data_IF_379121990674
#
_entry.id   IF_379121990674
#
_cell.length_a   1.000
_cell.length_b   1.000
_cell.length_c   1.000
_cell.angle_alpha   90.00
_cell.angle_beta   90.00
_cell.angle_gamma   90.00
#
_symmetry.space_group_name_H-M   'P 1'
#
loop_
_entity.id
_entity.type
_entity.pdbx_description
1 polymer ?
#
# COMPACT_ATOMS: atom_id res chain seq x y z
N UNK A 1 -19.52 -18.19 -4.80
CA UNK A 1 -17.87 -17.45 -5.08
C UNK A 1 -17.73 -17.84 -6.51
N UNK A 2 -17.25 -16.62 -7.41
CA UNK A 2 -16.62 -17.12 -9.04
C UNK A 2 -15.47 -17.62 -8.05
N UNK A 3 -15.52 -18.72 -9.47
CA UNK A 3 -13.57 -19.70 -9.65
C UNK A 3 -12.38 -19.09 -8.99
N UNK A 4 -12.57 -17.48 -9.52
CA UNK A 4 -11.33 -16.28 -9.52
C UNK A 4 -11.55 -16.21 -7.88
N UNK A 5 -12.74 -15.67 -7.54
CA UNK A 5 -12.20 -14.95 -5.91
C UNK A 5 -12.18 -16.19 -5.05
N UNK A 6 -12.43 -17.65 -4.88
CA UNK A 6 -11.89 -18.51 -4.79
C UNK A 6 -10.81 -18.99 -4.83
N UNK A 7 -9.86 -19.02 -6.44
CA UNK A 7 -8.56 -18.86 -6.22
C UNK A 7 -8.06 -18.02 -5.67
N UNK A 8 -8.19 -16.52 -5.84
CA UNK A 8 -7.73 -15.04 -4.84
C UNK A 8 -7.84 -15.60 -3.53
N UNK A 9 -8.67 -16.13 -2.99
CA UNK A 9 -8.83 -16.85 -1.47
C UNK A 9 -7.86 -17.92 -1.20
N UNK A 10 -7.84 -18.91 -1.50
CA UNK A 10 -6.94 -20.25 -1.66
C UNK A 10 -5.27 -19.54 -1.85
N UNK A 11 -5.19 -18.86 -2.84
CA UNK A 11 -3.78 -18.31 -2.83
C UNK A 11 -3.09 -17.27 -1.91
N UNK A 12 -3.80 -16.55 -0.88
CA UNK A 12 -3.96 -15.71 0.29
C UNK A 12 -3.89 -16.74 1.66
N UNK A 13 -4.30 -17.08 1.30
CA UNK A 13 -3.72 -18.74 2.47
C UNK A 13 -2.98 -19.89 2.30
N UNK A 14 -2.20 -19.64 1.14
CA UNK A 14 -1.04 -20.60 0.69
C UNK A 14 0.12 -20.40 1.62
N UNK A 15 0.96 -21.77 2.38
CA UNK A 15 1.59 -21.01 3.38
C UNK A 15 2.40 -20.35 2.68
N UNK A 16 3.34 -19.60 3.75
CA UNK A 16 4.34 -18.84 3.35
C UNK A 16 5.48 -19.57 4.32
N UNK A 17 6.54 -19.72 3.69
CA UNK A 17 8.03 -20.26 4.05
C UNK A 17 8.86 -18.98 5.03
N UNK A 18 9.00 -19.27 6.24
CA UNK A 18 9.50 -18.55 7.18
C UNK A 18 10.84 -18.67 7.42
N UNK A 19 11.67 -19.71 7.16
CA UNK A 19 12.59 -20.18 7.31
C UNK A 19 13.15 -20.52 5.81
N UNK A 20 14.35 -19.46 5.73
CA UNK A 20 15.06 -19.67 3.93
C UNK A 20 16.69 -19.23 4.48
N UNK A 21 17.47 -19.81 3.32
CA UNK A 21 18.98 -18.79 3.41
C UNK A 21 18.07 -17.40 3.16
N UNK A 22 18.80 -16.12 3.63
CA UNK A 22 19.23 -14.96 3.51
C UNK A 22 20.54 -14.66 2.77
N UNK A 23 20.89 -13.54 2.83
CA UNK A 23 22.09 -12.70 2.52
C UNK A 23 22.66 -12.79 4.07
N UNK A 24 23.64 -13.17 4.16
CA UNK A 24 24.60 -12.83 5.35
C UNK A 24 24.91 -11.31 5.69
N UNK A 25 24.91 -10.76 6.92
CA UNK A 25 26.12 -9.35 6.89
C UNK A 25 27.06 -9.90 6.65
N UNK A 26 27.93 -8.54 5.47
CA UNK A 26 28.51 -8.23 5.38
C UNK A 26 29.36 -7.58 6.19
N UNK A 27 30.67 -8.66 7.10
CA UNK A 27 31.64 -8.16 7.69
C UNK A 27 33.13 -7.64 7.05
N UNK A 28 33.93 -6.77 7.39
CA UNK A 28 34.81 -6.67 6.72
C UNK A 28 36.15 -6.68 7.91
N UNK A 29 35.77 -6.64 9.38
CA UNK A 29 36.70 -6.57 10.07
C UNK A 29 36.61 -6.08 11.87
N UNK A 30 37.13 -6.22 12.47
CA UNK A 30 36.81 -5.35 13.64
C UNK A 30 36.21 -3.33 13.79
N UNK A 31 35.22 -2.86 14.38
CA UNK A 31 35.06 -1.95 14.25
C UNK A 31 33.95 -1.40 12.99
N UNK A 32 34.28 -2.55 12.14
CA UNK A 32 33.83 -2.72 10.53
C UNK A 32 32.25 -1.92 11.16
N UNK A 33 31.42 -2.97 11.24
CA UNK A 33 30.25 -2.63 11.81
C UNK A 33 29.41 -3.00 12.96
N UNK A 34 28.51 -2.51 13.66
CA UNK A 34 28.45 -2.66 14.69
C UNK A 34 26.28 -2.43 14.90
N UNK A 35 25.58 -2.92 15.44
CA UNK A 35 24.56 -3.06 15.12
C UNK A 35 23.99 -2.75 16.75
N UNK A 36 22.79 -2.18 16.59
CA UNK A 36 22.02 -1.54 18.30
C UNK A 36 20.51 -1.88 17.76
N UNK A 37 19.98 -1.84 18.93
CA UNK A 37 18.82 -2.11 19.21
C UNK A 37 17.96 -1.19 21.05
N UNK A 38 16.98 -1.28 20.94
CA UNK A 38 16.45 -0.64 22.19
C UNK A 38 14.87 -1.59 22.50
N UNK A 39 15.98 -2.06 23.88
CA UNK A 39 14.93 -3.02 24.45
C UNK A 39 14.12 -2.69 25.70
N UNK A 40 13.00 -2.54 25.43
CA UNK A 40 11.76 -2.88 26.27
C UNK A 40 11.46 -3.53 27.55
N UNK A 41 11.30 -2.62 29.14
CA UNK A 41 11.48 -3.31 30.32
C UNK A 41 10.39 -2.33 30.94
N UNK A 42 9.41 -1.99 30.66
CA UNK A 42 8.80 -0.84 30.77
C UNK A 42 7.82 -1.41 31.85
N UNK A 43 7.32 -2.69 32.03
CA UNK A 43 6.68 -3.31 33.19
C UNK A 43 6.99 -3.37 34.36
N UNK A 44 8.78 -3.42 34.65
CA UNK A 44 9.48 -3.10 35.67
C UNK A 44 10.04 -2.17 36.14
N UNK A 45 9.82 -0.72 35.35
CA UNK A 45 9.90 0.70 35.93
C UNK A 45 10.14 0.80 37.39
N UNK A 46 9.10 0.70 37.90
CA UNK A 46 8.63 0.75 39.41
C UNK A 46 10.11 0.06 39.86
N UNK A 47 10.13 -0.94 40.20
CA UNK A 47 11.44 -1.45 41.00
C UNK A 47 12.85 -1.29 40.51
N UNK A 48 12.37 -0.40 39.31
CA UNK A 48 14.38 -0.24 38.40
C UNK A 48 14.13 1.55 38.28
N UNK A 49 14.43 1.91 39.54
CA UNK A 49 14.58 3.30 39.74
C UNK A 49 14.01 4.24 38.61
N UNK A 50 13.14 4.00 37.70
CA UNK A 50 12.38 4.51 36.68
C UNK A 50 12.79 4.13 35.33
N UNK A 51 14.27 3.34 35.13
CA UNK A 51 14.70 2.52 34.23
C UNK A 51 13.63 1.89 32.94
N UNK A 52 13.41 2.11 32.11
CA UNK A 52 12.32 1.41 31.05
C UNK A 52 12.65 0.72 30.19
N UNK A 53 13.58 0.90 29.43
CA UNK A 53 14.41 0.03 28.36
C UNK A 53 16.03 0.01 28.35
N UNK A 54 16.74 -0.41 27.93
CA UNK A 54 18.40 -0.38 27.56
C UNK A 54 18.61 -0.86 26.05
N UNK A 55 19.63 0.20 25.87
CA UNK A 55 20.21 0.39 24.73
C UNK A 55 21.30 -0.77 24.47
N UNK A 56 20.95 -1.73 23.56
CA UNK A 56 22.23 -2.88 23.23
C UNK A 56 23.07 -2.07 22.45
N UNK A 57 24.35 -2.74 21.99
CA UNK A 57 25.12 -2.57 21.27
C UNK A 57 26.04 -3.84 21.29
N UNK A 58 25.98 -3.86 19.76
CA UNK A 58 27.38 -4.96 19.77
C UNK A 58 28.29 -4.99 18.02
N UNK A 59 29.56 -5.34 18.74
CA UNK A 59 30.15 -5.58 17.56
C UNK A 59 30.15 -6.89 16.60
N UNK A 60 30.05 -6.60 14.97
CA UNK A 60 29.73 -7.52 14.34
C UNK A 60 30.97 -8.71 13.88
N UNK A 61 31.77 -8.44 14.32
CA UNK A 61 33.09 -9.20 14.43
C UNK A 61 33.15 -10.03 15.24
N UNK A 62 33.29 -9.12 16.40
CA UNK A 62 33.70 -9.82 17.43
C UNK A 62 32.96 -10.29 18.47
N UNK A 63 31.67 -9.66 18.22
CA UNK A 63 30.68 -10.23 19.28
C UNK A 63 30.63 -9.84 20.19
N UNK A 64 31.50 -8.77 20.81
CA UNK A 64 31.74 -7.51 21.91
C UNK A 64 30.58 -7.02 21.91
N UNK A 65 29.76 -7.09 23.53
CA UNK A 65 28.85 -6.22 23.18
C UNK A 65 28.38 -5.30 24.60
N UNK A 66 27.76 -4.30 24.53
CA UNK A 66 27.61 -3.36 25.58
C UNK A 66 25.88 -2.65 25.76
N UNK A 67 25.68 -2.74 26.96
CA UNK A 67 24.06 -1.99 27.49
C UNK A 67 24.24 -1.07 28.28
N UNK A 68 23.28 -0.48 28.24
CA UNK A 68 22.85 0.66 28.85
C UNK A 68 21.51 0.96 29.24
N UNK A 69 21.09 1.30 30.22
CA UNK A 69 20.18 1.35 30.53
C UNK A 69 19.44 3.12 30.20
N UNK A 70 18.28 2.91 30.00
CA UNK A 70 17.46 4.09 30.17
C UNK A 70 15.98 4.19 30.63
N UNK A 71 15.81 5.61 31.01
CA UNK A 71 14.27 6.26 31.41
C UNK A 71 13.69 6.32 30.69
N UNK A 72 13.75 6.99 29.44
CA UNK A 72 13.37 7.29 28.67
C UNK A 72 13.38 7.21 26.86
N UNK A 73 13.14 6.85 26.01
CA UNK A 73 13.31 6.57 24.18
C UNK A 73 13.33 7.90 23.83
N UNK A 74 13.94 8.79 24.62
CA UNK A 74 13.95 10.51 23.96
C UNK A 74 15.34 10.00 22.99
N UNK A 75 15.23 10.75 22.00
CA UNK A 75 16.54 11.30 20.75
C UNK A 75 18.00 11.66 21.78
N UNK A 76 17.49 12.35 23.05
CA UNK A 76 18.60 12.92 23.31
C UNK A 76 19.03 11.86 24.60
N UNK A 77 18.39 10.95 25.76
CA UNK A 77 18.94 9.73 26.24
C UNK A 77 19.65 8.81 25.13
N UNK A 78 18.64 8.36 23.93
CA UNK A 78 19.38 7.38 23.29
C UNK A 78 20.76 7.79 22.74
N UNK A 79 20.86 8.92 22.63
CA UNK A 79 22.61 9.81 21.72
C UNK A 79 23.22 9.47 23.00
N UNK A 80 22.96 9.94 23.99
CA UNK A 80 23.56 10.26 25.81
C UNK A 80 24.68 8.54 25.97
N UNK A 81 23.26 7.78 25.89
CA UNK A 81 23.89 6.47 25.90
C UNK A 81 24.76 5.32 25.15
N UNK A 82 24.29 6.28 23.59
CA UNK A 82 25.37 5.87 22.49
C UNK A 82 27.09 6.19 22.71
N UNK A 83 26.89 7.42 23.25
CA UNK A 83 27.73 8.34 23.39
C UNK A 83 28.85 7.87 24.48
N UNK A 84 28.34 6.95 25.62
CA UNK A 84 28.84 6.09 26.29
C UNK A 84 29.03 5.04 26.13
N UNK A 85 28.56 4.56 25.53
CA UNK A 85 29.18 2.91 24.88
C UNK A 85 30.44 3.15 23.84
N UNK A 86 30.27 4.54 23.26
CA UNK A 86 31.53 4.63 21.73
C UNK A 86 32.83 5.03 23.08
N UNK A 87 32.44 6.00 24.19
CA UNK A 87 33.56 5.70 25.00
C UNK A 87 34.29 4.89 25.70
N UNK A 88 33.08 3.65 26.25
CA UNK A 88 33.48 2.75 26.74
C UNK A 88 34.30 2.03 25.78
N UNK A 89 34.14 1.73 24.50
CA UNK A 89 34.70 0.94 23.67
C UNK A 89 36.06 1.16 23.40
N UNK A 90 36.62 2.91 23.15
CA UNK A 90 37.63 3.07 23.06
C UNK A 90 37.71 3.14 21.37
N UNK A 91 37.12 2.60 20.70
CA UNK A 91 37.31 2.83 19.30
C UNK A 91 35.66 3.11 18.94
N UNK A 92 35.39 3.78 17.61
CA UNK A 92 34.01 4.05 16.63
C UNK A 92 33.95 3.21 15.76
N UNK A 93 33.21 2.80 15.37
CA UNK A 93 32.73 2.11 14.46
C UNK A 93 32.80 2.70 13.07
N UNK A 94 33.14 1.86 12.18
CA UNK A 94 32.87 2.92 10.15
C UNK A 94 31.67 2.64 10.47
N UNK A 95 30.78 1.71 10.44
CA UNK A 95 28.88 1.51 10.11
C UNK A 95 28.53 1.08 12.03
N UNK A 96 27.01 2.30 11.77
CA UNK A 96 26.15 2.03 12.40
C UNK A 96 24.88 1.53 12.16
N UNK A 97 24.73 0.26 12.56
CA UNK A 97 23.23 -0.70 11.92
C UNK A 97 22.15 -0.12 12.96
N UNK A 98 20.85 0.46 12.79
CA UNK A 98 19.78 0.54 13.45
C UNK A 98 18.67 0.18 13.05
N UNK A 99 17.81 -0.09 13.71
CA UNK A 99 16.21 -0.44 12.95
C UNK A 99 15.73 1.32 13.04
N UNK A 100 14.44 1.39 12.23
CA UNK A 100 14.00 2.71 11.39
C UNK A 100 13.37 3.14 12.88
N UNK A 101 13.46 3.63 14.25
CA UNK A 101 13.32 4.14 15.13
C UNK A 101 13.34 5.87 15.26
N UNK A 102 12.98 5.83 15.22
CA UNK A 102 12.44 7.89 14.92
C UNK A 102 13.90 7.96 16.39
N UNK A 103 14.18 7.31 17.11
CA UNK A 103 15.03 8.04 18.39
C UNK A 103 16.46 8.31 17.93
N UNK A 104 16.66 7.08 16.80
CA UNK A 104 18.01 7.46 16.11
C UNK A 104 18.24 8.05 15.07
N UNK A 105 17.39 8.79 14.11
CA UNK A 105 17.35 9.53 13.38
C UNK A 105 16.87 10.81 13.82
N UNK A 106 18.06 11.70 14.58
CA UNK A 106 18.02 12.90 15.03
C UNK A 106 18.87 13.91 14.77
N UNK A 107 18.66 15.02 14.85
CA UNK A 107 19.76 15.88 14.26
C UNK A 107 21.28 15.93 15.63
N UNK A 108 20.92 15.73 16.75
CA UNK A 108 21.71 15.03 18.02
C UNK A 108 22.66 14.07 17.85
N UNK A 109 21.54 13.39 17.33
CA UNK A 109 22.56 11.72 17.02
C UNK A 109 23.33 11.77 15.66
N UNK A 110 22.84 12.43 15.02
CA UNK A 110 23.34 12.86 13.58
C UNK A 110 24.46 13.56 13.60
N UNK A 111 24.56 14.43 14.83
CA UNK A 111 25.80 15.24 14.73
C UNK A 111 26.99 14.39 15.58
N UNK A 112 26.64 13.74 17.00
CA UNK A 112 27.73 12.55 17.04
C UNK A 112 28.11 11.57 16.41
N UNK A 113 27.03 11.33 15.35
CA UNK A 113 27.82 9.92 13.81
C UNK A 113 28.86 10.92 13.29
N UNK A 114 28.51 12.16 12.98
CA UNK A 114 29.09 12.88 12.19
C UNK A 114 30.66 13.27 12.79
N UNK A 115 30.87 13.77 13.95
CA UNK A 115 31.72 14.14 15.00
C UNK A 115 32.80 12.53 15.06
N UNK A 116 32.35 11.12 15.02
CA UNK A 116 32.71 10.22 15.03
C UNK A 116 33.28 9.15 13.57
N UNK A 117 33.06 10.23 12.91
CA UNK A 117 32.66 9.33 11.11
C UNK A 117 31.86 8.58 11.15
N UNK A 118 31.00 8.09 11.66
CA UNK A 118 30.38 7.44 11.69
C UNK A 118 29.04 7.09 10.95
N UNK A 119 29.21 6.35 9.60
CA UNK A 119 28.07 6.05 8.68
C UNK A 119 26.73 5.38 9.30
N UNK A 120 25.53 5.65 9.92
CA UNK A 120 24.55 5.38 10.52
C UNK A 120 23.37 4.92 9.51
N UNK A 121 23.40 3.63 9.40
CA UNK A 121 21.71 3.27 8.42
C UNK A 121 20.87 2.43 9.24
N UNK A 122 19.82 1.94 8.20
CA UNK A 122 18.23 0.99 9.01
C UNK A 122 18.19 -0.18 7.28
N UNK A 123 17.89 -1.09 8.14
CA UNK A 123 17.45 -1.68 7.10
C UNK A 123 16.08 -1.96 6.94
N UNK A 124 15.53 -2.19 5.46
CA UNK A 124 14.08 -2.37 5.45
C UNK A 124 13.66 -3.88 5.04
N UNK A 125 14.14 -4.70 5.84
CA UNK A 125 13.86 -6.18 5.85
C UNK A 125 13.02 -6.54 6.79
N UNK A 126 12.65 -7.64 6.85
CA UNK A 126 11.42 -7.72 7.92
C UNK A 126 12.13 -8.76 9.64
N UNK A 127 13.61 -9.25 9.14
CA UNK A 127 14.73 -9.04 10.03
C UNK A 127 15.67 -8.20 9.75
N UNK A 128 15.46 -7.60 10.82
CA UNK A 128 16.38 -6.48 11.25
C UNK A 128 17.89 -6.40 11.25
N UNK A 129 18.48 -5.97 11.75
CA UNK A 129 20.19 -6.09 12.85
C UNK A 129 20.01 -7.44 13.48
N UNK A 130 20.03 -8.41 12.58
CA UNK A 130 19.86 -9.70 13.26
C UNK A 130 21.43 -10.06 14.32
N UNK A 131 22.25 -9.42 14.15
CA UNK A 131 23.01 -10.34 15.47
C UNK A 131 22.73 -9.52 16.58
N UNK A 132 22.45 -8.52 16.72
CA UNK A 132 21.39 -7.40 18.13
C UNK A 132 21.04 -8.42 18.32
N UNK A 133 19.73 -8.53 17.76
CA UNK A 133 18.47 -9.35 18.27
C UNK A 133 19.12 -10.79 18.39
N UNK A 134 19.88 -11.45 18.22
CA UNK A 134 20.14 -12.97 18.64
C UNK A 134 21.21 -12.34 19.85
N UNK A 135 22.21 -11.38 19.95
CA UNK A 135 22.33 -10.69 21.59
C UNK A 135 21.22 -10.81 22.54
N UNK A 136 20.52 -10.08 22.11
CA UNK A 136 18.92 -9.19 22.79
C UNK A 136 18.31 -10.36 23.20
N UNK A 137 18.20 -11.58 23.00
CA UNK A 137 17.42 -13.16 23.10
C UNK A 137 18.38 -13.70 24.38
N UNK A 138 19.70 -14.19 23.92
CA UNK A 138 20.79 -14.13 24.72
C UNK A 138 20.67 -13.45 26.04
N UNK A 139 20.65 -11.98 26.45
CA UNK A 139 20.72 -11.42 27.03
C UNK A 139 19.64 -11.26 28.04
N UNK A 140 18.53 -11.83 27.50
CA UNK A 140 17.27 -11.74 28.02
C UNK A 140 17.05 -13.05 28.49
N UNK A 141 17.55 -13.99 28.57
CA UNK A 141 17.39 -15.54 29.19
C UNK A 141 18.35 -15.59 30.28
N UNK A 142 19.59 -14.82 30.04
CA UNK A 142 20.20 -14.90 31.38
C UNK A 142 19.75 -13.71 32.33
N UNK A 143 19.05 -12.99 31.71
CA UNK A 143 18.46 -12.02 32.66
C UNK A 143 17.35 -12.63 33.57
N UNK A 144 16.07 -13.03 32.69
CA UNK A 144 14.89 -14.25 33.30
C UNK A 144 15.85 -14.82 34.50
N UNK A 145 16.71 -15.92 33.88
CA UNK A 145 17.33 -16.55 34.94
C UNK A 145 17.67 -15.87 36.45
N UNK A 146 18.10 -14.99 36.06
CA UNK A 146 18.93 -14.38 37.08
C UNK A 146 17.08 -13.58 38.08
N UNK A 147 16.08 -13.10 37.46
CA UNK A 147 15.19 -12.90 38.11
C UNK A 147 14.37 -13.85 38.91
N UNK A 148 14.41 -15.02 38.18
CA UNK A 148 14.03 -16.38 39.22
C UNK A 148 14.88 -16.36 40.04
N UNK A 149 16.02 -16.94 40.10
CA UNK A 149 17.09 -17.17 41.50
C UNK A 149 17.05 -15.73 42.30
N UNK A 150 16.37 -14.62 42.17
CA UNK A 150 16.57 -13.41 43.23
C UNK A 150 15.16 -12.91 43.82
N UNK A 151 14.49 -13.78 42.98
CA UNK A 151 12.53 -13.11 43.62
C UNK A 151 12.41 -11.77 42.71
N UNK A 152 12.93 -11.27 41.85
CA UNK A 152 12.63 -10.00 41.78
C UNK A 152 13.00 -9.69 40.44
N UNK A 153 12.60 -8.24 40.06
CA UNK A 153 12.77 -8.05 38.52
C UNK A 153 13.70 -6.64 38.22
N UNK A 154 14.88 -6.26 38.93
CA UNK A 154 15.65 -5.29 39.20
C UNK A 154 16.54 -6.09 38.31
N UNK A 155 16.99 -5.46 37.11
CA UNK A 155 17.65 -5.70 36.18
C UNK A 155 19.02 -4.53 35.72
N UNK A 156 18.85 -3.23 36.20
CA UNK A 156 19.82 -2.33 36.01
C UNK A 156 20.90 -2.79 36.73
N UNK A 157 20.93 -3.15 38.29
CA UNK A 157 22.24 -3.48 38.95
C UNK A 157 22.44 -4.85 38.34
N UNK A 158 21.97 -5.33 37.80
CA UNK A 158 22.35 -6.79 37.00
C UNK A 158 22.83 -6.54 35.62
N UNK A 159 22.85 -5.19 35.13
CA UNK A 159 23.08 -5.65 33.24
C UNK A 159 24.47 -5.88 33.90
N UNK A 160 25.32 -4.79 34.32
CA UNK A 160 27.04 -4.81 34.16
C UNK A 160 27.00 -5.96 33.94
N UNK A 161 26.84 -7.02 35.13
CA UNK A 161 27.54 -8.23 35.36
C UNK A 161 26.91 -9.00 34.22
N UNK A 162 25.74 -8.77 33.56
CA UNK A 162 25.58 -10.43 32.50
C UNK A 162 26.19 -9.85 31.27
N UNK A 163 26.38 -8.24 30.70
CA UNK A 163 27.00 -8.15 29.93
C UNK A 163 29.21 -8.55 29.77
N UNK A 164 29.55 -8.57 31.11
CA UNK A 164 30.80 -9.05 31.24
C UNK A 164 30.99 -10.97 31.42
N UNK A 165 29.30 -11.36 32.06
CA UNK A 165 29.90 -12.86 31.72
C UNK A 165 29.66 -13.01 30.12
N UNK A 166 28.57 -12.47 29.21
CA UNK A 166 28.29 -12.55 28.12
C UNK A 166 29.84 -12.71 27.20
N UNK A 167 30.46 -11.31 27.65
CA UNK A 167 31.59 -10.71 26.89
C UNK A 167 33.18 -11.86 27.13
N UNK A 168 32.61 -12.35 28.13
CA UNK A 168 34.03 -13.59 29.14
C UNK A 168 33.27 -14.68 28.54
N UNK A 169 32.37 -15.39 27.96
CA UNK A 169 32.33 -16.69 27.66
C UNK A 169 32.57 -17.13 26.14
N UNK A 170 32.94 -18.53 25.80
CA UNK A 170 33.23 -18.48 24.40
C UNK A 170 31.84 -18.53 23.76
N UNK A 171 32.29 -18.07 22.66
CA UNK A 171 31.36 -17.74 21.84
C UNK A 171 31.41 -18.69 20.27
N UNK A 172 30.40 -19.70 20.46
CA UNK A 172 30.93 -21.20 19.67
C UNK A 172 30.68 -20.28 17.70
N UNK A 173 30.32 -19.33 17.78
CA UNK A 173 30.06 -18.40 16.33
C UNK A 173 31.61 -17.95 16.08
N UNK A 174 32.32 -17.75 16.22
CA UNK A 174 33.67 -16.63 16.52
C UNK A 174 34.85 -17.65 17.04
N UNK A 175 34.52 -18.56 17.78
CA UNK A 175 35.43 -19.77 18.66
C UNK A 175 36.12 -19.26 19.78
N UNK A 176 35.65 -18.51 20.36
CA UNK A 176 36.53 -17.40 21.40
C UNK A 176 35.58 -16.48 22.54
N UNK A 177 36.39 -15.81 23.34
CA UNK A 177 35.75 -15.06 23.98
C UNK A 177 35.31 -13.62 23.29
N UNK A 178 34.45 -12.99 23.19
CA UNK A 178 34.89 -11.56 22.49
C UNK A 178 35.49 -10.55 22.98
N UNK A 179 35.32 -10.98 24.33
CA UNK A 179 36.95 -10.01 25.23
C UNK A 179 38.28 -9.89 24.40
N UNK A 180 38.39 -10.98 24.01
CA UNK A 180 40.06 -11.91 23.43
C UNK A 180 40.16 -11.55 22.27
N UNK A 181 39.29 -11.13 21.43
CA UNK A 181 39.27 -10.91 20.11
C UNK A 181 40.32 -10.22 19.90
N UNK A 182 41.49 -9.74 18.64
CA UNK A 182 42.23 -9.12 18.34
C UNK A 182 42.11 -9.18 16.88
N UNK A 183 43.34 -8.00 16.74
CA UNK A 183 43.29 -7.75 14.86
C UNK A 183 43.66 -8.83 14.15
N UNK A 184 44.43 -9.79 15.18
CA UNK A 184 45.17 -11.31 14.29
C UNK A 184 44.33 -12.40 14.39
N UNK A 185 43.33 -12.29 15.19
CA UNK A 185 42.63 -13.39 14.77
C UNK A 185 40.98 -13.12 13.74
N UNK A 186 40.85 -11.89 13.37
CA UNK A 186 39.97 -11.41 12.36
C UNK A 186 39.97 -12.33 10.70
N UNK A 187 41.09 -12.64 10.66
CA UNK A 187 40.66 -13.46 9.04
C UNK A 187 40.55 -14.72 9.07
N UNK A 188 40.58 -15.50 11.09
CA UNK A 188 39.75 -16.74 11.02
C UNK A 188 38.75 -16.62 11.18
N UNK A 189 38.00 -15.36 12.01
CA UNK A 189 36.47 -15.18 12.28
C UNK A 189 36.20 -14.94 10.83
N UNK A 190 36.35 -14.06 10.36
CA UNK A 190 35.66 -13.55 8.67
C UNK A 190 35.38 -15.17 8.19
N UNK A 191 36.78 -15.90 7.88
CA UNK A 191 36.71 -16.93 6.98
C UNK A 191 35.23 -18.30 7.59
N UNK A 192 35.25 -18.10 9.17
CA UNK A 192 34.23 -18.82 9.90
C UNK A 192 32.65 -18.30 9.54
N UNK A 193 32.69 -16.60 9.67
CA UNK A 193 31.21 -15.99 9.38
C UNK A 193 31.04 -16.16 8.26
N UNK A 194 31.78 -15.69 6.86
CA UNK A 194 31.61 -16.09 5.77
C UNK A 194 30.89 -17.74 5.50
N UNK A 195 31.38 -18.80 5.92
CA UNK A 195 31.00 -19.75 5.96
C UNK A 195 31.58 -20.59 4.55
N UNK A 196 31.41 -21.80 4.30
CA UNK A 196 31.69 -22.36 3.06
C UNK A 196 30.68 -21.72 2.17
N UNK A 197 31.53 -21.63 0.51
CA UNK A 197 30.95 -21.06 -0.42
C UNK A 197 29.54 -22.05 -1.08
N UNK A 198 28.57 -21.75 -1.57
CA UNK A 198 27.26 -22.53 -1.85
C UNK A 198 27.98 -23.37 -2.97
N UNK A 199 26.97 -24.93 -2.90
CA UNK A 199 27.61 -25.71 -3.86
C UNK A 199 26.88 -25.59 -4.96
N UNK A 200 27.29 -26.49 -5.95
CA UNK A 200 27.13 -26.25 -7.66
C UNK A 200 25.71 -26.47 -7.38
N UNK A 201 24.95 -27.45 -6.63
CA UNK A 201 23.73 -28.22 -6.64
C UNK A 201 22.90 -27.12 -6.20
N UNK A 202 23.45 -26.09 -4.80
CA UNK A 202 22.43 -25.37 -4.13
C UNK A 202 22.28 -23.99 -5.36
N UNK A 203 23.23 -23.93 -5.78
CA UNK A 203 23.40 -22.33 -7.08
C UNK A 203 21.95 -23.17 -7.95
N UNK A 204 22.24 -24.15 -8.35
CA UNK A 204 21.48 -24.85 -9.58
C UNK A 204 19.53 -24.36 -8.86
N UNK A 205 19.74 -25.54 -8.10
CA UNK A 205 18.63 -25.33 -7.14
C UNK A 205 17.64 -23.78 -7.11
N UNK A 206 18.40 -22.26 -6.57
CA UNK A 206 18.56 -20.95 -6.54
C UNK A 206 17.85 -20.92 -7.86
N UNK A 207 18.81 -21.12 -9.21
CA UNK A 207 18.26 -20.46 -10.18
C UNK A 207 17.00 -20.98 -11.05
N UNK A 208 16.77 -22.38 -10.59
CA UNK A 208 15.61 -22.84 -11.10
C UNK A 208 14.35 -22.19 -10.88
N UNK A 209 14.26 -21.55 -10.01
CA UNK A 209 13.22 -20.83 -8.83
C UNK A 209 13.18 -18.92 -9.35
N UNK A 210 14.02 -18.71 -10.20
CA UNK A 210 13.93 -16.99 -10.43
C UNK A 210 13.03 -16.96 -10.99
N UNK A 211 12.16 -15.87 -10.27
CA UNK A 211 10.87 -14.59 -10.87
C UNK A 211 11.57 -13.97 -11.55
N UNK A 212 10.58 -13.59 -12.91
CA UNK A 212 11.31 -12.45 -13.84
C UNK A 212 10.67 -10.73 -13.68
N UNK A 213 11.68 -9.96 -13.88
CA UNK A 213 11.26 -8.94 -14.45
C UNK A 213 9.95 -8.90 -15.11
N UNK A 214 8.94 -7.73 -14.46
CA UNK A 214 7.31 -7.87 -15.00
C UNK A 214 6.50 -8.94 -14.29
N UNK A 215 7.09 -10.09 -13.76
CA UNK A 215 6.08 -10.68 -12.73
C UNK A 215 5.26 -10.01 -11.77
N UNK A 216 4.00 -10.48 -11.31
CA UNK A 216 3.20 -9.81 -10.20
C UNK A 216 3.24 -10.86 -9.38
N UNK A 217 3.13 -10.55 -8.32
CA UNK A 217 3.63 -10.99 -6.66
C UNK A 217 2.83 -10.25 -5.89
N UNK A 218 2.80 -11.32 -4.86
CA UNK A 218 2.09 -11.15 -3.26
C UNK A 218 3.49 -11.37 -2.23
N UNK A 219 3.16 -10.13 -1.01
CA UNK A 219 4.08 -10.14 -0.52
C UNK A 219 4.20 -10.95 0.77
N UNK A 220 4.75 -12.02 1.44
CA UNK A 220 4.61 -12.66 2.63
C UNK A 220 4.15 -11.67 3.91
N UNK A 221 2.77 -11.73 4.32
CA UNK A 221 2.69 -10.87 5.94
C UNK A 221 3.13 -11.67 6.91
N UNK A 222 3.74 -10.98 7.61
CA UNK A 222 4.40 -10.77 9.03
C UNK A 222 2.81 -11.12 9.95
N UNK A 223 3.25 -12.26 11.03
CA UNK A 223 1.53 -11.94 11.46
C UNK A 223 2.33 -11.55 13.02
N UNK A 224 1.30 -10.66 13.43
CA UNK A 224 1.44 -10.75 14.98
C UNK A 224 1.59 -12.18 15.71
N UNK A 225 1.87 -11.28 16.82
CA UNK A 225 1.95 -12.77 18.06
C UNK A 225 0.78 -13.13 18.26
N UNK A 226 -0.87 -12.66 18.34
CA UNK A 226 -2.10 -12.81 18.55
C UNK A 226 -2.74 -13.08 17.05
N UNK A 227 -2.22 -12.80 16.01
CA UNK A 227 -2.90 -13.45 14.75
C UNK A 227 -3.42 -14.54 14.17
N UNK A 228 -4.43 -15.58 14.45
CA UNK A 228 -5.19 -16.67 14.55
C UNK A 228 -4.50 -17.29 13.13
N UNK A 229 -3.91 -18.29 12.92
CA UNK A 229 -3.80 -19.32 11.99
C UNK A 229 -4.21 -19.14 11.05
N UNK A 230 -5.83 -19.22 10.73
CA UNK A 230 -6.46 -18.97 9.74
C UNK A 230 -6.37 -17.76 8.70
N UNK A 231 -6.13 -16.59 9.63
CA UNK A 231 -5.85 -15.67 8.56
C UNK A 231 -4.95 -15.75 7.80
N UNK A 232 -5.20 -14.75 6.22
CA UNK A 232 -4.21 -14.90 5.15
C UNK A 232 -2.86 -14.61 5.25
N UNK A 233 -1.85 -15.24 4.82
CA UNK A 233 -0.19 -15.64 5.17
C UNK A 233 0.14 -14.47 4.23
N UNK A 234 -0.10 -14.43 3.00
CA UNK A 234 0.05 -12.92 1.87
C UNK A 234 -0.74 -11.85 1.66
N UNK A 235 0.01 -10.97 0.89
CA UNK A 235 0.01 -9.46 1.04
C UNK A 235 -1.86 -9.40 0.14
N UNK A 236 -2.48 -8.64 0.33
CA UNK A 236 -3.84 -8.43 -0.61
C UNK A 236 -3.56 -7.45 -1.42
N UNK A 237 -2.45 -6.62 -1.18
CA UNK A 237 -2.05 -6.20 -2.21
C UNK A 237 -0.86 -6.75 -3.04
N UNK A 238 -1.05 -6.45 -5.09
CA UNK A 238 -0.54 -6.93 -5.79
C UNK A 238 0.72 -5.82 -6.03
N UNK A 239 2.11 -6.67 -6.15
CA UNK A 239 3.51 -5.96 -6.40
C UNK A 239 3.76 -6.33 -8.13
N UNK A 240 4.80 -5.59 -8.52
CA UNK A 240 5.26 -5.82 -9.75
C UNK A 240 6.68 -5.57 -9.38
N UNK A 241 7.76 -6.96 -9.85
CA UNK A 241 9.46 -6.97 -10.13
C UNK A 241 9.19 -6.16 -10.60
N UNK A 242 10.92 -5.46 -10.76
CA UNK A 242 10.96 -4.15 -11.07
C UNK A 242 12.75 -4.66 -11.57
N UNK A 243 13.24 -5.57 -10.63
CA UNK A 243 14.49 -5.84 -10.91
C UNK A 243 14.88 -6.98 -10.70
N UNK A 244 15.92 -7.64 -11.17
CA UNK A 244 16.25 -9.43 -10.07
C UNK A 244 17.77 -9.24 -10.35
N UNK A 245 18.23 -9.22 -8.75
CA UNK A 245 19.51 -8.78 -8.35
C UNK A 245 20.40 -10.32 -8.10
N UNK A 246 21.35 -10.32 -8.79
CA UNK A 246 22.52 -11.56 -8.78
C UNK A 246 22.94 -11.76 -7.79
N UNK A 247 22.26 -11.53 -6.48
CA UNK A 247 22.72 -11.82 -5.31
C UNK A 247 23.17 -13.31 -4.62
N UNK A 248 23.26 -13.50 -3.72
CA UNK A 248 23.27 -15.03 -2.31
C UNK A 248 22.81 -15.32 -1.40
N UNK A 249 21.77 -15.55 -1.35
CA UNK A 249 20.63 -15.56 -2.18
C UNK A 249 20.01 -14.61 -3.51
N UNK A 250 19.48 -14.97 -4.36
CA UNK A 250 18.88 -13.85 -5.57
C UNK A 250 17.63 -12.89 -4.75
N UNK A 251 17.49 -11.56 -5.00
CA UNK A 251 16.64 -10.82 -4.39
C UNK A 251 16.11 -10.03 -5.52
N UNK A 252 15.04 -9.39 -4.62
CA UNK A 252 14.10 -8.46 -5.98
C UNK A 252 13.68 -7.27 -5.17
N UNK A 253 13.62 -6.44 -6.26
CA UNK A 253 13.09 -4.89 -6.21
C UNK A 253 11.96 -5.17 -6.55
N UNK A 254 10.71 -4.38 -5.81
CA UNK A 254 9.44 -4.32 -6.12
C UNK A 254 9.17 -2.77 -6.79
N UNK A 255 7.74 -2.72 -7.18
CA UNK A 255 6.88 -1.50 -7.01
C UNK A 255 5.53 -2.07 -6.66
N UNK A 256 4.42 -1.09 -5.70
CA UNK A 256 2.67 -1.10 -5.94
C UNK A 256 2.57 -0.34 -7.47
N UNK A 257 1.05 -0.04 -7.29
CA UNK A 257 0.21 -0.17 -7.97
C UNK A 257 0.41 1.05 -8.62
N UNK A 258 0.99 2.23 -7.75
CA UNK A 258 1.38 3.66 -7.91
C UNK A 258 2.89 3.71 -8.27
N UNK A 259 3.00 2.63 -8.72
CA UNK A 259 4.71 2.33 -9.28
C UNK A 259 5.76 3.28 -8.51
N UNK A 260 5.15 3.15 -7.25
CA UNK A 260 6.52 3.34 -6.01
C UNK A 260 7.10 2.39 -5.66
N UNK A 261 8.56 2.50 -5.64
CA UNK A 261 9.60 1.58 -5.15
C UNK A 261 9.27 1.06 -4.15
N UNK A 262 8.78 -0.06 -3.37
CA UNK A 262 8.76 -0.79 -2.10
C UNK A 262 10.46 -0.88 -2.19
N UNK A 263 10.97 -0.01 -0.49
CA UNK A 263 11.59 0.16 0.18
C UNK A 263 12.10 -1.32 0.76
N UNK A 264 13.94 -2.01 0.02
CA UNK A 264 14.12 -3.20 0.82
C UNK A 264 14.53 -4.44 -0.86
N UNK A 265 15.04 -4.90 0.05
CA UNK A 265 14.97 -6.28 -0.85
C UNK A 265 14.14 -7.73 -0.59
N UNK A 266 13.70 -8.12 -1.53
CA UNK A 266 13.00 -9.04 -1.56
C UNK A 266 13.25 -10.62 -1.76
N UNK A 267 13.32 -11.57 -1.12
CA UNK A 267 13.93 -12.87 -1.32
C UNK A 267 12.48 -13.76 -2.01
N UNK A 268 12.52 -14.84 -2.92
CA UNK A 268 11.82 -15.79 -3.84
C UNK A 268 10.62 -16.34 -2.78
N UNK A 269 11.38 -16.82 -1.53
CA UNK A 269 10.36 -17.15 -0.32
C UNK A 269 9.16 -16.41 -0.07
N UNK A 270 9.61 -15.05 0.17
CA UNK A 270 8.90 -13.77 0.47
C UNK A 270 7.97 -13.68 -0.41
N UNK A 271 7.74 -14.21 -1.67
CA UNK A 271 7.07 -13.50 -3.04
C UNK A 271 6.30 -15.33 -3.52
N UNK A 272 4.93 -14.93 -3.22
CA UNK A 272 4.12 -15.59 -4.31
C UNK A 272 3.70 -14.71 -5.94
N UNK A 273 3.84 -15.85 -6.92
CA UNK A 273 3.11 -15.07 -8.12
C UNK A 273 1.89 -15.34 -8.29
N UNK A 274 1.21 -14.21 -8.70
CA UNK A 274 -0.33 -13.85 -8.71
C UNK A 274 -0.63 -14.07 -10.23
N UNK A 275 -1.97 -14.74 -10.74
CA UNK A 275 -2.15 -14.66 -11.75
C UNK A 275 -3.37 -13.60 -12.32
N UNK A 276 -3.85 -12.81 -10.73
CA UNK A 276 -5.17 -12.62 -10.47
C UNK A 276 -4.79 -11.23 -10.48
N UNK A 277 -4.14 -10.31 -11.39
CA UNK A 277 -3.00 -9.08 -11.42
C UNK A 277 -4.65 -7.59 -11.38
N UNK A 278 -5.48 -8.18 -11.93
CA UNK A 278 -6.75 -6.93 -12.23
C UNK A 278 -7.73 -7.37 -11.14
N UNK A 279 -7.90 -8.24 -10.34
CA UNK A 279 -9.08 -8.54 -9.47
C UNK A 279 -8.76 -8.46 -7.88
N UNK A 280 -9.70 -7.41 -7.01
CA UNK A 280 -9.30 -6.94 -6.36
C UNK A 280 -10.96 -7.14 -5.27
N UNK A 281 -10.13 -7.27 -4.04
CA UNK A 281 -11.59 -7.87 -3.17
C UNK A 281 -11.91 -6.97 -2.32
N UNK A 282 -13.19 -6.28 -2.62
CA UNK A 282 -14.19 -5.54 -1.36
C UNK A 282 -13.90 -5.53 -0.22
N UNK A 283 -13.79 -4.78 0.91
CA UNK A 283 -13.93 -4.83 1.92
C UNK A 283 -15.15 -4.19 2.86
N UNK A 284 -15.55 -3.54 2.23
CA UNK A 284 -16.54 -2.85 2.86
C UNK A 284 -16.56 -1.22 1.56
N UNK A 285 -17.94 -1.44 1.06
CA UNK A 285 -18.56 -0.05 0.80
C UNK A 285 -18.40 1.10 1.59
N UNK A 286 -17.80 2.41 1.49
CA UNK A 286 -17.41 3.24 2.16
C UNK A 286 -18.78 4.61 2.11
N UNK A 287 -18.77 4.86 0.68
CA UNK A 287 -20.08 5.71 0.32
C UNK A 287 -20.94 4.86 -0.83
N UNK A 288 -22.09 5.35 -1.29
CA UNK A 288 -23.00 4.71 -2.47
C UNK A 288 -23.14 6.46 -2.76
N UNK A 289 -23.05 6.33 -4.06
CA UNK A 289 -23.54 7.60 -4.73
C UNK A 289 -24.07 6.98 -6.12
N UNK A 290 -25.42 7.18 -6.30
CA UNK A 290 -25.92 6.90 -7.67
C UNK A 290 -25.28 5.31 -8.12
N UNK A 291 -24.62 5.32 -9.15
CA UNK A 291 -24.47 4.16 -10.13
C UNK A 291 -22.64 3.49 -9.33
N UNK A 292 -21.80 4.50 -8.72
CA UNK A 292 -20.63 4.16 -8.03
C UNK A 292 -20.71 3.85 -6.45
N UNK A 293 -19.62 2.85 -6.20
CA UNK A 293 -19.57 2.53 -4.98
C UNK A 293 -17.92 3.28 -4.60
N UNK A 294 -17.85 3.96 -3.47
CA UNK A 294 -16.13 4.57 -3.06
C UNK A 294 -16.42 3.38 -1.96
N UNK A 295 -15.38 2.03 -2.20
CA UNK A 295 -14.81 1.30 -1.67
C UNK A 295 -13.78 1.34 -1.06
N UNK A 296 -13.68 0.72 0.25
CA UNK A 296 -12.59 0.28 0.90
C UNK A 296 -11.99 -1.21 0.57
N UNK A 297 -10.89 -1.36 -0.53
CA UNK A 297 -10.43 -2.37 -0.99
C UNK A 297 -9.74 -3.49 0.38
N UNK A 298 -10.00 -4.74 0.39
CA UNK A 298 -9.94 -5.51 1.37
C UNK A 298 -8.20 -5.58 1.43
N UNK A 299 -7.55 -5.33 2.90
CA UNK A 299 -6.48 -4.88 3.41
C UNK A 299 -5.77 -4.26 2.22
N UNK A 300 -5.90 -3.05 1.61
CA UNK A 300 -5.22 -1.65 1.49
C UNK A 300 -5.67 -0.77 2.15
N UNK A 301 -4.69 0.06 2.57
CA UNK A 301 -5.22 1.49 3.08
C UNK A 301 -6.06 2.75 2.54
N UNK A 302 -6.45 3.85 2.94
CA UNK A 302 -7.77 4.28 2.91
C UNK A 302 -6.79 5.23 1.20
N UNK A 303 -5.50 5.16 0.73
CA UNK A 303 -5.16 6.05 -0.42
C UNK A 303 -5.89 5.56 -1.16
N UNK A 304 -6.00 4.25 -1.66
CA UNK A 304 -6.44 3.24 -2.61
C UNK A 304 -7.95 3.09 -2.43
N UNK A 305 -8.23 4.13 -1.52
CA UNK A 305 -9.88 3.63 -1.99
C UNK A 305 -10.27 4.29 -2.83
N UNK A 306 -11.40 3.89 -3.87
CA UNK A 306 -11.99 4.51 -5.05
C UNK A 306 -13.55 4.40 -5.06
N UNK A 307 -13.59 5.20 -6.00
CA UNK A 307 -14.69 5.34 -6.85
C UNK A 307 -14.83 3.72 -8.22
N UNK A 308 -15.84 2.95 -7.29
CA UNK A 308 -16.06 1.80 -8.95
C UNK A 308 -17.41 1.81 -9.12
N UNK A 309 -17.19 1.25 -10.41
CA UNK A 309 -18.85 1.24 -11.15
C UNK A 309 -19.75 0.20 -11.23
N UNK A 310 -21.01 0.68 -10.82
CA UNK A 310 -22.09 -0.34 -10.38
C UNK A 310 -21.73 -1.66 -11.81
N UNK A 311 -21.60 -1.15 -12.88
CA UNK A 311 -21.31 -1.92 -13.81
C UNK A 311 -20.37 -3.00 -13.91
N UNK A 312 -19.49 -3.25 -13.08
CA UNK A 312 -18.30 -4.18 -12.58
C UNK A 312 -19.30 -4.92 -11.42
N UNK A 313 -20.78 -4.91 -11.29
CA UNK A 313 -20.76 -5.97 -10.39
C UNK A 313 -21.80 -6.91 -10.95
N UNK A 314 -22.07 -7.93 -10.71
CA UNK A 314 -23.49 -8.67 -10.82
C UNK A 314 -24.59 -8.21 -9.87
N UNK A 315 -25.69 -9.51 -10.25
CA UNK A 315 -26.90 -8.53 -9.48
C UNK A 315 -25.96 -9.14 -7.62
N UNK A 316 -25.82 -9.55 -6.94
CA UNK A 316 -25.50 -10.10 -5.70
C UNK A 316 -23.94 -9.57 -5.42
N UNK A 317 -23.70 -7.96 -6.06
CA UNK A 317 -22.61 -7.43 -5.79
C UNK A 317 -21.14 -7.64 -5.97
N UNK A 318 -21.26 -9.03 -6.83
CA UNK A 318 -19.82 -9.39 -7.02
C UNK A 318 -19.48 -8.89 -8.63
N UNK A 319 -17.70 -8.49 -8.67
CA UNK A 319 -17.12 -8.13 -9.77
C UNK A 319 -17.02 -9.74 -10.61
N UNK A 320 -17.10 -9.16 -11.73
CA UNK A 320 -17.10 -10.05 -12.99
C UNK A 320 -17.69 -9.27 -14.22
N UNK A 321 -16.52 -9.78 -14.95
CA UNK A 321 -16.81 -9.25 -16.43
C UNK A 321 -18.15 -9.98 -17.36
N UNK A 322 -19.07 -10.07 -17.17
CA UNK A 322 -20.16 -10.56 -17.30
C UNK A 322 -20.92 -10.49 -18.62
N UNK A 323 -19.72 -9.40 -19.91
CA UNK A 323 -19.96 -8.80 -20.64
C UNK A 323 -19.06 -9.67 -21.53
N UNK A 324 -19.83 -10.43 -23.01
CA UNK A 324 -18.55 -11.00 -24.00
C UNK A 324 -17.94 -9.28 -24.63
N UNK A 325 -16.88 -10.00 -25.66
CA UNK A 325 -16.09 -9.53 -26.12
C UNK A 325 -16.58 -7.98 -27.18
N UNK A 326 -17.63 -8.63 -27.63
CA UNK A 326 -18.12 -8.15 -28.84
C UNK A 326 -19.04 -6.86 -28.41
N UNK A 327 -19.58 -7.33 -26.75
CA UNK A 327 -20.57 -6.21 -26.58
C UNK A 327 -19.79 -5.34 -25.61
N UNK A 328 -18.34 -5.72 -25.21
CA UNK A 328 -17.49 -4.68 -24.93
C UNK A 328 -17.15 -3.72 -25.94
N UNK A 329 -17.00 -4.34 -26.78
CA UNK A 329 -16.40 -3.45 -28.27
C UNK A 329 -17.40 -2.61 -28.70
N UNK A 330 -18.88 -2.83 -28.32
CA UNK A 330 -20.19 -1.83 -29.25
C UNK A 330 -20.14 -1.09 -27.78
N UNK A 331 -19.62 -1.23 -26.66
CA UNK A 331 -20.04 -0.23 -25.64
C UNK A 331 -19.33 1.11 -25.81
N UNK A 332 -17.87 0.44 -25.77
CA UNK A 332 -16.67 1.34 -25.90
C UNK A 332 -17.03 2.46 -27.23
N UNK A 333 -17.12 2.11 -28.63
CA UNK A 333 -17.94 2.43 -29.64
C UNK A 333 -18.86 3.33 -29.45
N UNK A 334 -19.89 2.95 -28.36
CA UNK A 334 -21.50 3.84 -28.30
C UNK A 334 -20.78 4.62 -26.86
N UNK A 335 -19.96 4.13 -26.29
CA UNK A 335 -19.13 6.03 -24.93
C UNK A 335 -18.63 6.05 -25.53
N UNK A 336 -17.46 6.40 -26.50
CA UNK A 336 -16.72 7.12 -27.24
C UNK A 336 -17.89 8.01 -27.96
N UNK A 337 -18.89 8.18 -28.96
CA UNK A 337 -20.15 8.79 -29.36
C UNK A 337 -20.19 10.15 -28.19
N UNK A 338 -20.44 9.49 -26.88
CA UNK A 338 -21.01 10.53 -25.71
C UNK A 338 -19.48 11.02 -25.45
N UNK A 339 -17.89 10.41 -25.30
CA UNK A 339 -17.15 11.43 -24.89
C UNK A 339 -16.88 12.71 -26.13
N UNK A 340 -16.81 12.22 -27.40
CA UNK A 340 -16.82 12.88 -28.37
C UNK A 340 -17.94 14.25 -28.47
N UNK A 341 -18.71 13.88 -28.03
CA UNK A 341 -20.34 14.72 -28.46
C UNK A 341 -20.09 15.67 -27.06
N UNK A 342 -19.93 15.32 -25.67
CA UNK A 342 -19.62 16.36 -24.51
C UNK A 342 -18.53 16.80 -24.44
N UNK A 343 -17.43 16.84 -25.33
CA UNK A 343 -15.51 17.45 -25.20
C UNK A 343 -16.09 18.54 -26.24
N UNK A 344 -17.29 18.12 -26.72
CA UNK A 344 -16.98 19.45 -27.56
C UNK A 344 -18.00 20.47 -27.33
N UNK A 345 -18.42 20.37 -26.01
CA UNK A 345 -18.88 21.76 -25.43
C UNK A 345 -18.13 22.15 -24.61
N UNK A 346 -18.28 23.58 -25.02
CA UNK A 346 -17.66 25.09 -24.18
C UNK A 346 -18.06 25.78 -23.07
N UNK A 347 -17.80 25.71 -22.07
CA UNK A 347 -18.26 26.91 -21.06
C UNK A 347 -17.76 28.28 -20.97
N UNK A 348 -18.70 29.33 -21.80
CA UNK A 348 -18.04 30.57 -21.99
C UNK A 348 -17.85 31.58 -20.94
N UNK A 349 -18.31 30.70 -19.87
CA UNK A 349 -17.95 31.50 -18.61
C UNK A 349 -16.32 31.48 -18.21
N UNK A 350 -15.91 30.59 -18.56
CA UNK A 350 -14.68 30.19 -18.04
C UNK A 350 -13.77 29.17 -19.30
N UNK A 351 -14.23 29.85 -20.71
CA UNK A 351 -13.36 29.71 -21.91
C UNK A 351 -12.94 27.98 -22.09
N UNK A 352 -13.50 27.37 -21.30
CA UNK A 352 -12.58 25.85 -21.37
C UNK A 352 -13.97 24.87 -22.10
N UNK A 353 -13.47 23.59 -22.60
CA UNK A 353 -13.92 22.15 -22.60
C UNK A 353 -14.34 21.02 -21.86
N UNK A 354 -15.50 21.14 -22.30
CA UNK A 354 -15.56 20.03 -20.67
C UNK A 354 -15.20 18.52 -21.07
N UNK A 355 -14.44 17.76 -20.30
CA UNK A 355 -13.50 16.70 -20.00
C UNK A 355 -14.78 15.37 -20.26
N UNK A 356 -15.46 15.14 -21.39
CA UNK A 356 -15.91 13.87 -21.65
C UNK A 356 -15.34 13.05 -21.46
N UNK A 357 -14.51 12.35 -21.37
CA UNK A 357 -13.76 11.25 -20.78
C UNK A 357 -13.84 11.01 -18.83
N UNK A 358 -13.79 12.51 -18.35
CA UNK A 358 -14.41 12.22 -16.76
C UNK A 358 -15.54 12.42 -16.61
N UNK A 359 -16.90 12.90 -17.78
CA UNK A 359 -17.83 12.91 -17.12
C UNK A 359 -19.23 11.76 -17.83
N UNK A 360 -18.34 10.98 -18.24
CA UNK A 360 -18.78 9.71 -19.32
C UNK A 360 -20.23 9.31 -18.95
N UNK A 361 -19.61 8.62 -17.50
CA UNK A 361 -21.10 7.81 -16.61
C UNK A 361 -21.76 8.68 -16.38
N UNK A 362 -22.13 9.93 -16.27
CA UNK A 362 -23.23 10.48 -15.90
C UNK A 362 -23.84 10.77 -17.07
N UNK A 363 -22.84 11.52 -17.94
CA UNK A 363 -23.79 11.89 -19.05
C UNK A 363 -24.28 10.59 -20.08
N UNK A 364 -23.81 9.57 -20.19
CA UNK A 364 -24.72 8.15 -20.32
C UNK A 364 -25.41 7.83 -19.06
N UNK A 365 -25.64 8.08 -18.19
CA UNK A 365 -26.63 7.69 -17.11
C UNK A 365 -27.88 8.84 -17.69
N UNK A 366 -27.73 9.98 -17.62
CA UNK A 366 -29.08 11.19 -18.45
C UNK A 366 -29.55 10.88 -18.97
N UNK A 367 -28.60 10.47 -20.64
CA UNK A 367 -29.57 10.00 -22.06
C UNK A 367 -29.97 9.06 -21.56
N UNK A 368 -29.72 7.81 -20.42
CA UNK A 368 -30.57 6.70 -20.98
C UNK A 368 -31.64 6.89 -19.65
N UNK A 369 -31.54 7.14 -18.96
CA UNK A 369 -32.87 7.90 -17.90
C UNK A 369 -33.84 8.55 -18.43
N UNK A 370 -33.65 9.76 -19.70
CA UNK A 370 -34.23 10.52 -20.36
C UNK A 370 -35.38 9.95 -20.54
N UNK A 371 -34.38 8.58 -21.84
CA UNK A 371 -34.78 7.84 -22.82
C UNK A 371 -36.02 6.99 -22.08
N UNK A 372 -35.47 6.06 -21.04
CA UNK A 372 -36.41 5.22 -20.49
C UNK A 372 -37.70 5.86 -19.81
N UNK A 373 -37.44 6.94 -19.18
CA UNK A 373 -38.84 7.46 -18.58
C UNK A 373 -39.26 8.30 -19.58
N UNK A 374 -39.47 8.82 -20.90
CA UNK A 374 -40.29 9.18 -21.66
C UNK A 374 -41.08 7.52 -22.15
N UNK A 375 -39.94 6.64 -22.84
CA UNK A 375 -40.77 5.28 -22.84
C UNK A 375 -41.63 4.59 -22.27
N UNK A 376 -41.07 5.05 -20.51
CA UNK A 376 -42.47 4.29 -19.49
C UNK A 376 -43.53 5.57 -19.64
N UNK A 377 -43.54 6.50 -19.32
CA UNK A 377 -44.68 8.00 -19.55
C UNK A 377 -45.82 7.45 -21.04
N UNK A 378 -45.27 7.43 -21.92
CA UNK A 378 -45.99 6.82 -23.25
C UNK A 378 -46.39 5.47 -23.22
N UNK A 379 -45.97 4.32 -22.40
CA UNK A 379 -46.39 3.84 -22.34
C UNK A 379 -47.57 3.21 -20.78
N UNK A 380 -47.40 4.63 -20.04
CA UNK A 380 -48.46 4.52 -19.34
C UNK A 380 -49.48 5.02 -20.16
N UNK A 381 -49.75 6.40 -20.90
CA UNK A 381 -50.37 7.04 -21.88
C UNK A 381 -51.55 5.87 -22.42
N UNK A 382 -50.36 4.88 -23.11
CA UNK A 382 -50.79 3.93 -23.53
C UNK A 382 -52.46 3.34 -23.60
N UNK A 383 -51.88 2.97 -21.95
CA UNK A 383 -53.05 1.89 -21.17
C UNK A 383 -54.07 2.83 -20.09
N UNK A 384 -53.35 4.01 -19.71
CA UNK A 384 -54.49 5.13 -19.34
C UNK A 384 -55.05 5.93 -20.25
N UNK A 385 -54.82 6.16 -21.20
CA UNK A 385 -55.20 7.38 -22.32
C UNK A 385 -54.34 8.93 -21.63
N UNK A 386 -54.65 9.87 -22.55
CA UNK A 386 -53.90 10.98 -22.29
C UNK A 386 -54.87 11.89 -20.88
N UNK A 387 -53.61 12.90 -20.58
CA UNK A 387 -54.16 13.33 -19.11
C UNK A 387 -54.58 14.66 -19.84
N UNK A 388 -55.28 15.44 -18.48
CA UNK A 388 -56.00 16.72 -19.20
C UNK A 388 -55.17 17.70 -19.38
N UNK A 389 -54.85 18.44 -19.81
CA UNK A 389 -53.85 19.92 -20.22
C UNK A 389 -53.72 20.48 -19.00
N UNK A 390 -52.32 21.49 -18.79
CA UNK A 390 -52.37 22.25 -17.44
C UNK A 390 -53.22 23.81 -17.96
N UNK A 391 -53.81 24.32 -16.87
CA UNK A 391 -54.46 25.61 -17.60
C UNK A 391 -53.15 26.63 -17.26
N UNK A 392 -53.21 27.06 -18.74
CA UNK A 392 -52.20 28.41 -18.82
C UNK A 392 -51.13 27.74 -19.73
N UNK A 393 -50.89 26.75 -20.01
CA UNK A 393 -50.23 26.33 -20.66
C UNK A 393 -50.11 25.64 -22.20
N UNK A 394 -50.03 26.32 -23.11
CA UNK A 394 -50.37 25.76 -24.51
C UNK A 394 -49.41 25.08 -24.97
N UNK A 395 -49.27 23.87 -24.41
CA UNK A 395 -48.11 22.64 -24.31
C UNK A 395 -48.61 21.19 -24.55
N UNK A 396 -48.51 20.41 -25.32
CA UNK A 396 -49.15 18.67 -25.09
C UNK A 396 -47.91 18.16 -23.86
N UNK A 397 -48.64 17.10 -23.24
CA UNK A 397 -47.88 16.69 -22.13
C UNK A 397 -46.47 15.82 -22.84
N UNK A 398 -46.08 15.42 -24.09
CA UNK A 398 -44.74 15.15 -24.18
C UNK A 398 -43.87 16.06 -24.07
N UNK A 399 -44.12 17.39 -24.35
CA UNK A 399 -43.97 18.71 -24.38
C UNK A 399 -43.27 19.04 -22.83
N UNK A 400 -44.38 18.75 -21.94
CA UNK A 400 -44.61 19.29 -20.78
C UNK A 400 -43.45 18.28 -19.83
N UNK A 401 -43.04 17.12 -20.62
CA UNK A 401 -42.42 16.37 -20.04
C UNK A 401 -40.62 16.61 -19.87
N UNK A 402 -40.89 16.77 -21.45
CA UNK A 402 -39.23 17.41 -21.76
C UNK A 402 -38.59 18.85 -20.90
N UNK A 403 -39.88 19.76 -20.64
CA UNK A 403 -39.48 20.90 -20.18
C UNK A 403 -39.76 20.46 -18.43
N UNK A 404 -40.51 19.94 -17.69
CA UNK A 404 -39.92 19.59 -16.75
C UNK A 404 -38.74 18.60 -16.64
N UNK A 405 -37.87 17.81 -17.08
CA UNK A 405 -36.61 17.91 -17.07
C UNK A 405 -35.62 18.63 -17.44
N UNK A 406 -35.83 19.52 -18.20
CA UNK A 406 -34.94 20.55 -18.37
C UNK A 406 -35.27 21.73 -17.35
N UNK A 407 -36.08 21.52 -16.42
CA UNK A 407 -36.32 22.86 -15.20
C UNK A 407 -35.95 22.25 -13.78
N UNK A 408 -35.52 20.77 -13.82
CA UNK A 408 -34.93 20.16 -12.65
C UNK A 408 -33.22 20.74 -12.86
N UNK A 409 -32.60 21.00 -13.94
CA UNK A 409 -31.25 21.70 -14.18
C UNK A 409 -31.39 23.04 -14.04
N UNK A 410 -31.94 23.59 -13.83
CA UNK A 410 -32.23 25.09 -13.99
C UNK A 410 -30.99 25.74 -12.69
N UNK A 411 -30.44 26.32 -13.21
CA UNK A 411 -29.26 27.10 -12.63
C UNK A 411 -28.42 27.68 -13.03
N UNK A 412 -27.63 28.74 -12.58
CA UNK A 412 -26.41 29.48 -12.69
C UNK A 412 -25.64 28.64 -11.98
N UNK A 413 -24.10 28.71 -12.49
CA UNK A 413 -22.68 29.11 -11.41
C UNK A 413 -22.25 29.98 -11.56
N UNK A 414 -21.44 30.36 -10.66
CA UNK A 414 -20.26 31.75 -10.31
C UNK A 414 -19.02 30.99 -11.05
N UNK A 415 -18.07 31.94 -12.12
CA UNK A 415 -17.14 31.45 -12.43
C UNK A 415 -16.14 30.56 -12.07
N UNK A 416 -16.04 31.07 -10.91
CA UNK A 416 -14.78 30.26 -9.95
C UNK A 416 -15.21 28.42 -9.49
N UNK A 417 -17.19 28.26 -9.57
CA UNK A 417 -17.69 27.07 -9.38
C UNK A 417 -17.44 26.36 -10.38
N UNK A 418 -17.98 27.29 -11.89
CA UNK A 418 -17.77 26.58 -12.85
C UNK A 418 -16.36 25.77 -13.19
N UNK A 419 -15.17 26.39 -13.15
CA UNK A 419 -13.57 25.99 -13.05
C UNK A 419 -13.57 24.91 -12.24
N UNK A 420 -14.14 24.56 -10.96
CA UNK A 420 -14.09 24.09 -9.76
C UNK A 420 -14.76 22.38 -10.65
N UNK A 421 -15.86 22.61 -11.11
CA UNK A 421 -16.57 21.95 -11.28
C UNK A 421 -16.29 20.99 -12.48
N UNK A 422 -15.58 21.88 -13.56
CA UNK A 422 -15.20 21.19 -14.57
C UNK A 422 -13.62 20.36 -14.42
N UNK A 423 -13.32 21.26 -12.98
CA UNK A 423 -11.43 19.86 -13.11
C UNK A 423 -11.70 19.20 -12.06
N UNK A 424 -12.92 18.93 -11.41
CA UNK A 424 -13.22 18.25 -10.49
C UNK A 424 -14.25 17.44 -10.53
N UNK A 425 -15.36 17.51 -11.16
CA UNK A 425 -16.74 17.09 -10.82
C UNK A 425 -16.72 16.31 -12.25
N UNK A 426 -17.43 14.82 -11.58
CA UNK A 426 -17.71 13.48 -12.44
C UNK A 426 -19.33 14.37 -13.15
N UNK A 427 -19.85 15.33 -12.82
CA UNK A 427 -21.12 15.48 -13.43
C UNK A 427 -21.09 16.98 -14.64
N UNK A 428 -21.23 16.53 -15.76
CA UNK A 428 -21.56 18.49 -16.33
C UNK A 428 -22.54 19.12 -15.95
N UNK A 429 -22.38 20.24 -15.98
CA UNK A 429 -22.97 21.21 -15.51
C UNK A 429 -24.61 21.18 -16.32
N UNK A 430 -25.29 21.85 -15.20
CA UNK A 430 -26.95 21.44 -15.30
C UNK A 430 -27.44 21.82 -17.10
N UNK A 431 -26.51 22.94 -17.54
CA UNK A 431 -27.28 23.38 -18.91
C UNK A 431 -26.85 22.61 -20.08
N UNK A 432 -24.90 21.44 -19.76
CA UNK A 432 -24.98 20.89 -20.48
C UNK A 432 -26.14 19.24 -20.45
N UNK A 433 -26.41 18.80 -19.18
CA UNK A 433 -27.20 18.13 -18.71
C UNK A 433 -28.62 18.77 -18.82
N UNK A 434 -28.93 19.21 -19.76
CA UNK A 434 -30.45 19.37 -20.50
C UNK A 434 -29.98 19.29 -22.20
N UNK A 435 -28.80 19.88 -22.39
CA UNK A 435 -28.29 20.16 -24.47
C UNK A 435 -27.97 18.62 -24.92
N UNK A 436 -27.28 17.82 -23.71
CA UNK A 436 -26.41 16.67 -24.62
C UNK A 436 -27.41 15.68 -24.68
N UNK A 437 -28.39 15.90 -23.54
CA UNK A 437 -29.35 14.50 -23.59
C UNK A 437 -30.89 14.67 -24.62
N UNK A 438 -31.26 15.68 -24.55
CA UNK A 438 -31.51 16.59 -25.43
C UNK A 438 -31.95 16.40 -27.03
N UNK A 439 -30.33 16.34 -27.35
CA UNK A 439 -29.83 16.66 -28.58
C UNK A 439 -29.86 15.28 -29.15
N UNK A 440 -29.50 14.35 -28.32
CA UNK A 440 -29.92 12.86 -28.79
C UNK A 440 -30.71 12.30 -28.66
N UNK A 441 -31.91 13.29 -28.10
CA UNK A 441 -33.58 12.45 -27.94
C UNK A 441 -34.06 12.40 -29.27
N UNK A 442 -34.24 11.78 -29.80
CA UNK A 442 -35.71 11.48 -31.20
C UNK A 442 -36.93 12.19 -30.83
N UNK A 443 -37.38 11.68 -29.92
CA UNK A 443 -38.39 11.93 -28.85
C UNK A 443 -38.97 13.48 -28.90
N UNK A 444 -37.30 13.82 -28.31
CA UNK A 444 -37.57 15.39 -27.69
C UNK A 444 -37.72 16.29 -29.38
N UNK A 445 -36.93 15.66 -30.43
CA UNK A 445 -36.95 16.32 -31.95
C UNK A 445 -38.77 16.31 -31.97
N UNK A 446 -39.15 15.46 -32.12
CA UNK A 446 -40.60 14.96 -32.76
C UNK A 446 -41.32 16.00 -32.15
N UNK A 447 -41.27 15.93 -30.52
CA UNK A 447 -42.09 16.63 -29.20
C UNK A 447 -42.45 18.16 -29.80
N UNK A 448 -41.18 18.73 -30.18
CA UNK A 448 -40.95 20.12 -30.38
C UNK A 448 -40.44 20.35 -32.00
N UNK A 449 -41.08 19.55 -33.07
CA UNK A 449 -40.84 19.63 -34.06
C UNK A 449 -39.42 20.53 -34.79
N UNK A 450 -38.51 19.73 -34.16
CA UNK A 450 -37.20 20.36 -34.21
C UNK A 450 -36.70 20.11 -35.89
N UNK A 451 -36.17 20.89 -36.85
CA UNK A 451 -35.98 20.37 -37.74
C UNK A 451 -34.05 19.79 -37.83
N UNK A 452 -34.21 19.19 -38.92
CA UNK A 452 -32.67 18.30 -39.06
C UNK A 452 -31.71 19.20 -39.18
N UNK A 453 -30.44 18.90 -38.51
CA UNK A 453 -29.44 19.67 -37.96
C UNK A 453 -29.90 20.73 -37.68
N UNK A 454 -30.65 20.93 -36.72
CA UNK A 454 -30.55 21.68 -36.26
C UNK A 454 -29.64 21.76 -34.38
N UNK A 455 -29.30 22.84 -33.90
CA UNK A 455 -28.62 22.40 -32.96
C UNK A 455 -29.04 21.51 -31.64
N UNK A 456 -30.52 21.48 -31.69
CA UNK A 456 -31.22 20.20 -30.17
C UNK A 456 -31.60 19.16 -31.30
N UNK A 457 -31.66 18.96 -32.87
CA UNK A 457 -31.39 17.75 -33.52
C UNK A 457 -30.39 17.50 -34.41
N UNK A 458 -29.78 17.45 -34.20
CA UNK A 458 -28.43 16.87 -35.44
C UNK A 458 -28.53 15.89 -35.46
N UNK A 459 -27.95 15.44 -36.85
CA UNK A 459 -27.93 14.41 -37.79
C UNK A 459 -27.46 13.18 -36.92
N UNK A 460 -26.21 12.73 -36.35
CA UNK A 460 -25.79 12.36 -35.49
C UNK A 460 -25.79 12.45 -34.21
N UNK A 461 -26.71 11.14 -33.32
CA UNK A 461 -27.27 11.53 -32.56
C UNK A 461 -26.15 9.70 -31.18
N UNK A 462 -26.06 10.26 -30.27
CA UNK A 462 -25.17 9.12 -29.69
C UNK A 462 -26.73 8.76 -28.25
N UNK A 463 -26.18 6.94 -28.59
CA UNK A 463 -27.29 6.52 -27.39
C UNK A 463 -26.42 5.05 -27.18
N UNK A 464 -26.37 4.62 -25.84
CA UNK A 464 -25.29 3.45 -25.43
C UNK A 464 -26.76 2.47 -24.84
N UNK A 465 -27.56 3.32 -24.16
CA UNK A 465 -29.02 2.38 -23.81
C UNK A 465 -30.28 2.59 -24.34
#
# INVERSE_FOLDING_TARGET
MSTEKRGIVEELHKPARRNYPRRKVRILGLFDLWQADLVEMQPYASVNKGYRYHLTVIDACSRKAWAEPLKSKTAADVTYALQRVLKAAGKSPKHLQVDMGSEFYNSKCQALMKRHQINIYSSYSTTKASIVERFNRTLKTKMWKEFSAQGSYKWVDLLPKLIREYNESVHRTIGMKPIDVTEKDVPMILQKLRGPPLSKIEKRRLARRKLNVGDHVRISRLKAMFEKGYTPNWSREIFKIVSVNPTVPITYDLKDAHDTIIKGKFYREELQPTNYKDTFLVEKILRRKKNQAFVKWLGLDASHNSWIDRRQFDKDGNMQEWWNNATIRAFREQTQCIIDQYSRYKLDEVDLFLNGRMTQGENIADNGGLKQSFRAYRKWVKTHGEEKLLPGLNMTHDQLFFLNYAQIWCGTNRPEDALTKIRSSVHSPGRLRVLGPLSNSVDFARAYNCPPGSPMNPTSKCSVW
#
